data_IF_036550880099
#
_entry.id   IF_036550880099
#
_cell.length_a   1.000
_cell.length_b   1.000
_cell.length_c   1.000
_cell.angle_alpha   90.00
_cell.angle_beta   90.00
_cell.angle_gamma   90.00
#
_symmetry.space_group_name_H-M   'P 1'
#
loop_
_entity.id
_entity.type
_entity.pdbx_description
1 polymer ?
#
# COMPACT_ATOMS: atom_id res chain seq x y z
N UNK A 1 15.96 -2.83 -48.60
CA UNK A 1 16.57 -3.95 -47.62
C UNK A 1 16.33 -2.90 -46.38
N UNK A 2 16.93 -1.96 -45.80
CA UNK A 2 17.07 -0.77 -44.47
C UNK A 2 15.64 -0.42 -44.34
N UNK A 3 14.32 -0.39 -44.37
CA UNK A 3 13.07 0.19 -44.60
C UNK A 3 12.40 -1.13 -43.39
N UNK A 4 13.04 -2.20 -43.50
CA UNK A 4 12.03 -3.36 -42.75
C UNK A 4 12.47 -3.32 -41.24
N UNK A 5 14.17 -2.88 -41.03
CA UNK A 5 14.52 -3.22 -39.73
C UNK A 5 14.47 -2.02 -38.76
N UNK A 6 13.43 -0.71 -39.48
CA UNK A 6 13.12 0.50 -38.92
C UNK A 6 11.92 0.06 -38.17
N UNK A 7 11.26 -0.50 -38.93
CA UNK A 7 9.79 -0.74 -38.66
C UNK A 7 10.06 -2.18 -36.97
N UNK A 8 10.51 -2.94 -37.78
CA UNK A 8 10.52 -3.71 -36.31
C UNK A 8 11.12 -2.52 -35.14
N UNK A 9 12.34 -1.86 -35.32
CA UNK A 9 12.60 -1.42 -33.82
C UNK A 9 11.38 -0.41 -33.39
N UNK A 10 10.41 0.43 -34.43
CA UNK A 10 9.36 0.84 -33.41
C UNK A 10 8.17 0.37 -33.14
N UNK A 11 8.47 -1.14 -33.81
CA UNK A 11 7.08 -2.39 -32.97
C UNK A 11 7.28 -2.72 -31.75
N UNK A 12 8.84 -2.90 -31.01
CA UNK A 12 9.56 -3.24 -29.84
C UNK A 12 9.31 -2.15 -28.75
N UNK A 13 9.19 -0.97 -29.15
CA UNK A 13 9.00 0.34 -28.03
C UNK A 13 6.95 0.66 -27.70
N UNK A 14 6.55 -0.29 -28.84
CA UNK A 14 5.13 -0.42 -28.40
C UNK A 14 4.52 -1.43 -27.53
N UNK A 15 5.50 -2.95 -27.85
CA UNK A 15 5.49 -3.89 -26.26
C UNK A 15 5.66 -3.43 -24.66
N UNK A 16 4.44 -3.41 -24.20
CA UNK A 16 4.37 -2.97 -22.45
C UNK A 16 4.00 -2.08 -22.69
N UNK A 17 2.71 -0.76 -22.77
CA UNK A 17 2.09 -0.46 -21.65
C UNK A 17 1.21 -1.64 -21.22
N UNK A 18 2.27 -2.17 -20.05
CA UNK A 18 1.42 -2.62 -18.98
C UNK A 18 0.74 -1.63 -18.38
N UNK A 19 -0.59 -1.52 -18.18
CA UNK A 19 -1.22 -0.98 -17.39
C UNK A 19 -1.37 -1.23 -16.50
N UNK A 20 -0.02 -0.49 -15.58
CA UNK A 20 0.58 -1.18 -14.07
C UNK A 20 -0.05 -0.08 -13.42
N UNK A 21 -1.36 -0.07 -12.88
CA UNK A 21 -1.86 0.46 -11.88
C UNK A 21 -0.93 1.00 -10.70
N UNK A 22 -0.58 2.29 -9.77
CA UNK A 22 -0.42 1.90 -8.77
C UNK A 22 -1.53 1.52 -7.57
N UNK A 23 -0.31 1.02 -6.49
CA UNK A 23 -1.01 0.89 -5.38
C UNK A 23 -1.33 2.17 -4.44
N UNK A 24 -2.31 2.65 -3.57
CA UNK A 24 -2.21 3.43 -3.10
C UNK A 24 -1.23 3.80 -2.01
N UNK A 25 -0.14 2.96 -1.75
CA UNK A 25 1.05 2.96 -0.98
C UNK A 25 1.80 3.55 -1.89
N UNK A 26 1.86 2.89 -2.76
CA UNK A 26 2.69 3.62 -3.94
C UNK A 26 2.38 5.15 -4.31
N UNK A 27 1.34 6.05 -4.30
CA UNK A 27 1.31 7.33 -4.97
C UNK A 27 1.69 8.11 -4.59
N UNK A 28 2.32 7.87 -3.43
CA UNK A 28 2.92 9.02 -2.53
C UNK A 28 3.99 9.80 -3.11
N UNK A 29 4.94 8.26 -3.85
CA UNK A 29 5.96 8.44 -4.41
C UNK A 29 6.09 9.02 -6.07
N UNK A 30 4.44 8.89 -6.38
CA UNK A 30 4.00 9.11 -8.10
C UNK A 30 3.21 11.08 -8.03
N UNK A 31 3.78 11.99 -7.09
CA UNK A 31 3.31 13.10 -7.02
C UNK A 31 3.61 14.29 -8.04
N UNK A 32 2.47 14.80 -8.37
CA UNK A 32 2.42 15.74 -9.89
C UNK A 32 2.45 14.35 -11.47
N UNK A 33 2.55 13.49 -11.26
CA UNK A 33 2.06 12.24 -11.99
C UNK A 33 0.40 12.18 -12.39
N UNK A 34 0.07 11.68 -13.52
CA UNK A 34 -0.84 11.34 -13.93
C UNK A 34 -1.11 9.97 -14.34
N UNK A 35 -1.57 9.29 -13.56
CA UNK A 35 -1.54 7.58 -13.17
C UNK A 35 -2.98 6.80 -12.78
N UNK A 36 -3.23 5.85 -12.97
CA UNK A 36 -4.17 5.13 -12.16
C UNK A 36 -3.87 4.25 -10.78
N UNK A 37 -4.73 4.79 -9.99
CA UNK A 37 -4.35 4.26 -8.33
C UNK A 37 -5.01 3.34 -8.11
N UNK A 38 -4.94 2.29 -7.83
CA UNK A 38 -5.94 1.42 -7.08
C UNK A 38 -5.89 0.99 -5.68
N UNK A 39 -6.85 0.88 -4.94
CA UNK A 39 -7.04 -0.01 -3.02
C UNK A 39 -8.28 0.09 -2.89
N UNK A 40 -8.81 -0.15 -1.39
CA UNK A 40 -9.84 -0.62 -1.07
C UNK A 40 -10.58 0.61 -0.28
N UNK A 41 -11.71 1.04 -1.21
CA UNK A 41 -12.45 1.99 0.00
C UNK A 41 -12.96 1.66 1.31
N UNK A 42 -12.85 1.98 2.38
CA UNK A 42 -13.74 2.27 3.91
C UNK A 42 -14.05 2.74 4.31
N UNK A 43 -14.30 4.07 3.82
CA UNK A 43 -14.99 4.97 4.20
C UNK A 43 -15.60 6.05 3.20
N UNK A 44 -17.09 6.91 3.41
CA UNK A 44 -16.92 7.94 2.51
C UNK A 44 -17.75 8.71 3.38
N UNK A 45 -17.16 10.03 3.46
CA UNK A 45 -17.49 11.52 4.32
C UNK A 45 -17.46 12.18 3.54
N UNK A 46 -19.34 12.89 3.84
CA UNK A 46 -19.58 14.11 3.30
C UNK A 46 -18.79 15.47 4.05
N UNK A 47 -18.23 16.31 3.42
CA UNK A 47 -17.81 17.45 4.11
C UNK A 47 -18.58 19.18 4.05
N UNK A 48 -20.02 18.57 4.13
CA UNK A 48 -20.87 19.87 3.97
C UNK A 48 -20.78 20.41 4.28
N UNK A 49 -19.59 21.24 5.16
CA UNK A 49 -19.59 22.49 5.82
C UNK A 49 -18.12 22.98 4.91
N UNK A 50 -17.77 22.45 4.38
CA UNK A 50 -16.66 23.07 3.25
C UNK A 50 -16.72 23.52 1.84
N UNK A 51 -16.13 24.34 1.49
CA UNK A 51 -16.43 25.13 0.34
C UNK A 51 -15.99 23.62 -0.53
N UNK A 52 -17.24 23.99 -1.72
CA UNK A 52 -17.38 22.96 -3.08
C UNK A 52 -17.84 21.59 -2.03
N UNK A 53 -18.41 21.63 -0.83
CA UNK A 53 -18.70 20.74 -0.37
C UNK A 53 -18.20 19.44 -0.65
N UNK A 54 -17.02 19.19 -0.46
CA UNK A 54 -16.49 17.59 -0.88
C UNK A 54 -16.50 16.47 -0.61
N UNK A 55 -16.87 15.16 -1.01
CA UNK A 55 -17.48 13.97 -0.69
C UNK A 55 -16.32 12.86 -0.64
N UNK A 56 -15.30 12.66 0.41
CA UNK A 56 -14.09 11.96 0.42
C UNK A 56 -13.80 10.63 0.92
N UNK A 57 -13.65 10.04 -0.56
CA UNK A 57 -13.51 8.24 0.07
C UNK A 57 -12.46 8.25 0.51
N UNK A 58 -12.04 7.33 1.43
CA UNK A 58 -10.74 6.82 1.87
C UNK A 58 -10.53 5.51 1.94
N UNK A 59 -9.06 4.92 1.65
CA UNK A 59 -8.54 4.13 1.47
C UNK A 59 -7.87 3.09 2.32
N UNK A 60 -7.86 1.93 2.36
CA UNK A 60 -7.20 1.00 3.32
C UNK A 60 -7.56 1.12 4.97
N UNK A 61 -7.69 2.64 5.10
CA UNK A 61 -8.14 3.21 6.00
C UNK A 61 -8.89 3.63 6.63
N UNK A 62 -9.87 4.77 7.92
CA UNK A 62 -10.33 5.09 7.79
C UNK A 62 -9.55 6.65 8.28
N UNK A 63 -9.85 7.84 8.06
CA UNK A 63 -9.70 9.09 8.15
C UNK A 63 -9.02 8.91 9.87
N UNK A 64 -8.26 9.49 10.48
CA UNK A 64 -7.09 10.47 9.91
C UNK A 64 -5.87 9.55 9.69
N UNK A 65 -6.15 8.49 9.48
CA UNK A 65 -5.03 7.27 9.38
C UNK A 65 -5.19 6.71 7.67
N UNK A 66 -5.89 7.50 6.36
CA UNK A 66 -6.24 7.26 5.45
C UNK A 66 -4.63 7.14 4.88
N UNK A 67 -4.24 6.14 3.62
CA UNK A 67 -3.26 6.22 2.91
C UNK A 67 -3.41 7.08 1.72
N UNK A 68 -4.46 7.11 1.65
CA UNK A 68 -4.73 7.60 0.14
C UNK A 68 -6.18 8.13 -0.20
N UNK A 69 -6.73 9.42 -0.72
CA UNK A 69 -8.04 9.40 -0.52
C UNK A 69 -8.62 9.87 -2.19
N UNK A 70 -9.66 9.85 -2.27
CA UNK A 70 -10.42 10.61 -3.76
C UNK A 70 -11.47 11.23 -2.49
N UNK A 71 -11.18 12.55 -3.82
CA UNK A 71 -12.31 14.20 -3.59
C UNK A 71 -13.20 14.12 -4.39
N UNK A 72 -14.45 13.81 -4.63
CA UNK A 72 -15.26 14.34 -5.49
C UNK A 72 -16.04 15.77 -4.98
N UNK A 73 -16.31 16.56 -5.46
CA UNK A 73 -16.94 17.69 -5.70
C UNK A 73 -18.31 17.84 -5.75
N UNK A 74 -19.14 18.40 -4.99
CA UNK A 74 -20.87 18.50 -5.04
C UNK A 74 -21.28 18.29 -6.16
N UNK A 75 -20.44 19.44 -7.69
CA UNK A 75 -21.09 19.73 -8.49
C UNK A 75 -20.60 18.24 -9.58
N UNK A 76 -19.77 17.81 -9.29
CA UNK A 76 -19.43 16.31 -10.06
C UNK A 76 -19.97 15.01 -9.54
N UNK A 77 -20.72 14.91 -8.35
CA UNK A 77 -21.20 14.11 -7.55
C UNK A 77 -22.87 13.70 -8.35
N UNK A 78 -23.40 15.33 -8.90
CA UNK A 78 -24.42 14.88 -9.36
C UNK A 78 -24.41 14.01 -10.67
N UNK A 79 -23.48 13.92 -11.34
CA UNK A 79 -23.08 13.53 -12.74
C UNK A 79 -22.72 11.50 -12.19
N UNK A 80 -23.17 11.23 -11.16
CA UNK A 80 -23.17 9.61 -10.75
C UNK A 80 -24.86 9.00 -10.73
N UNK A 81 -24.62 7.76 -11.34
CA UNK A 81 -26.20 7.60 -11.25
C UNK A 81 -26.68 7.01 -9.35
N UNK A 82 -25.81 7.03 -8.98
CA UNK A 82 -25.85 6.30 -7.98
C UNK A 82 -25.08 7.23 -6.42
N UNK A 83 -25.52 7.09 -5.61
CA UNK A 83 -24.40 7.60 -4.00
C UNK A 83 -23.33 6.68 -4.27
N UNK A 84 -21.86 7.72 -3.98
CA UNK A 84 -20.95 6.98 -4.08
C UNK A 84 -20.81 5.69 -3.16
N UNK A 85 -21.16 6.01 -2.04
CA UNK A 85 -21.91 4.85 -0.66
C UNK A 85 -22.01 3.30 -1.32
N UNK A 86 -22.83 3.50 -2.23
CA UNK A 86 -23.46 2.47 -2.87
C UNK A 86 -22.95 1.73 -3.95
N UNK A 87 -21.96 2.46 -4.99
CA UNK A 87 -20.57 2.27 -5.78
C UNK A 87 -19.45 1.60 -5.32
N UNK A 88 -18.99 2.27 -4.20
CA UNK A 88 -17.28 2.42 -4.07
C UNK A 88 -17.14 1.53 -2.39
N UNK A 89 -17.95 2.01 -1.67
CA UNK A 89 -18.23 1.67 0.04
C UNK A 89 -18.03 -0.13 0.08
N UNK A 90 -17.09 -0.29 0.89
CA UNK A 90 -16.01 -1.77 0.69
C UNK A 90 -16.24 -2.46 -0.34
N UNK A 91 -15.47 -2.30 -1.65
CA UNK A 91 -14.99 -2.32 -2.91
C UNK A 91 -13.42 -1.93 -3.12
N UNK A 92 -12.99 -3.14 -3.59
CA UNK A 92 -11.64 -2.17 -4.61
C UNK A 92 -11.64 -1.54 -5.41
N UNK A 93 -11.25 -0.07 -5.68
CA UNK A 93 -11.65 0.81 -6.48
C UNK A 93 -10.41 1.33 -7.07
N UNK A 94 -10.37 1.79 -8.53
CA UNK A 94 -9.40 2.28 -9.46
C UNK A 94 -9.72 3.50 -9.66
N UNK A 95 -8.72 4.96 -9.62
CA UNK A 95 -8.89 6.14 -9.92
C UNK A 95 -7.91 6.18 -10.24
N UNK A 96 -8.34 7.23 -11.58
CA UNK A 96 -7.26 7.90 -12.69
C UNK A 96 -7.29 9.24 -12.82
N UNK A 97 -6.37 10.03 -12.64
CA UNK A 97 -6.05 11.33 -12.24
C UNK A 97 -4.59 12.03 -12.12
N UNK A 98 -4.87 13.26 -11.94
CA UNK A 98 -3.09 13.97 -10.79
C UNK A 98 -3.16 13.44 -9.69
N UNK A 99 -2.45 13.16 -9.37
CA UNK A 99 -1.71 12.32 -7.87
C UNK A 99 -1.47 13.50 -7.11
N UNK A 100 -1.58 14.42 -6.23
CA UNK A 100 -1.42 15.17 -5.65
C UNK A 100 -1.59 14.98 -3.86
N UNK A 101 -1.05 15.97 -2.81
CA UNK A 101 -1.23 15.26 -1.70
C UNK A 101 -1.56 16.87 -0.77
N UNK A 102 -1.99 15.92 0.12
CA UNK A 102 -2.80 17.43 1.22
C UNK A 102 -1.78 16.60 2.40
N UNK A 103 -1.36 17.69 3.18
CA UNK A 103 -0.67 17.35 4.33
C UNK A 103 0.51 15.78 4.31
N UNK A 104 0.41 15.43 3.47
CA UNK A 104 1.52 14.07 3.63
C UNK A 104 0.64 12.97 2.82
N UNK A 105 -0.78 13.17 2.63
CA UNK A 105 -1.37 12.02 2.35
C UNK A 105 -2.24 12.19 0.54
N UNK A 106 -1.65 11.48 -0.41
CA UNK A 106 -2.06 11.13 -1.74
C UNK A 106 -3.57 11.49 -1.88
N UNK A 107 -3.97 12.10 -2.73
CA UNK A 107 -4.94 12.18 -3.22
C UNK A 107 -5.37 12.36 -4.87
N UNK A 108 -6.68 12.08 -5.46
CA UNK A 108 -6.89 12.32 -6.67
C UNK A 108 -8.06 13.07 -6.89
N UNK A 109 -8.18 14.11 -7.32
CA UNK A 109 -9.40 14.62 -7.17
C UNK A 109 -10.38 14.31 -9.00
N UNK A 110 -11.68 13.28 -8.75
CA UNK A 110 -12.53 12.71 -9.36
C UNK A 110 -13.65 14.03 -9.99
N UNK A 111 -13.81 14.12 -11.37
CA UNK A 111 -14.71 14.99 -12.04
C UNK A 111 -15.01 14.60 -13.04
N UNK A 112 -15.11 13.71 -13.36
CA UNK A 112 -16.29 12.55 -14.34
C UNK A 112 -16.09 11.13 -13.87
N UNK A 113 -16.89 10.80 -13.79
CA UNK A 113 -17.35 9.27 -13.28
C UNK A 113 -16.65 8.16 -14.16
N UNK A 114 -16.27 8.51 -15.20
CA UNK A 114 -15.27 7.70 -15.95
C UNK A 114 -13.61 7.67 -15.21
N UNK A 115 -13.51 8.40 -14.46
CA UNK A 115 -11.97 8.34 -14.03
C UNK A 115 -12.11 7.68 -12.81
N UNK A 116 -13.55 6.90 -12.17
CA UNK A 116 -13.23 6.06 -11.52
C UNK A 116 -13.79 4.59 -11.38
N UNK A 117 -13.43 3.36 -11.12
CA UNK A 117 -14.39 2.47 -11.09
C UNK A 117 -14.02 1.31 -10.48
N UNK A 118 -14.94 0.49 -10.20
CA UNK A 118 -14.27 -1.05 -8.98
C UNK A 118 -13.72 -2.00 -10.21
N UNK A 119 -12.61 -1.93 -9.74
CA UNK A 119 -11.44 -2.93 -10.00
C UNK A 119 -12.22 -4.54 -10.18
N UNK A 120 -12.10 -4.81 -11.07
CA UNK A 120 -12.82 -6.48 -11.92
C UNK A 120 -11.92 -7.32 -10.81
N UNK A 121 -12.83 -8.34 -9.95
CA UNK A 121 -12.09 -9.70 -9.15
C UNK A 121 -11.32 -10.53 -10.71
N UNK A 122 -11.90 -10.59 -11.75
CA UNK A 122 -11.30 -11.41 -12.20
C UNK A 122 -9.57 -10.78 -12.68
N UNK A 123 -9.03 -9.74 -12.22
CA UNK A 123 -7.49 -9.08 -12.09
C UNK A 123 -7.09 -9.50 -10.33
N UNK A 124 -7.86 -10.50 -9.56
CA UNK A 124 -7.77 -10.34 -8.19
C UNK A 124 -7.51 -11.91 -8.18
N UNK A 125 -6.86 -12.51 -7.97
CA UNK A 125 -6.39 -14.14 -7.91
C UNK A 125 -7.05 -14.46 -6.71
N UNK A 126 -6.56 -14.12 -5.81
CA UNK A 126 -7.64 -14.48 -4.21
C UNK A 126 -7.67 -12.94 -3.54
N UNK A 127 -8.35 -12.61 -2.14
CA UNK A 127 -8.29 -11.82 -1.67
C UNK A 127 -6.85 -11.35 -0.79
N UNK A 128 -6.32 -12.62 -0.31
CA UNK A 128 -5.07 -12.79 0.62
C UNK A 128 -3.63 -12.32 -0.72
N UNK A 129 -3.79 -12.72 -2.16
CA UNK A 129 -3.07 -12.31 -2.98
C UNK A 129 -2.95 -10.66 -3.24
N UNK A 130 -4.30 -10.11 -2.98
CA UNK A 130 -4.38 -8.92 -2.95
C UNK A 130 -3.91 -8.24 -1.76
N UNK A 131 -4.29 -8.49 -0.43
CA UNK A 131 -3.52 -8.21 0.16
C UNK A 131 -2.01 -8.60 1.01
N UNK A 132 -1.60 -9.84 0.76
CA UNK A 132 -0.03 -9.53 0.46
C UNK A 132 0.73 -8.53 -0.79
N UNK A 133 -0.34 -8.16 -2.16
CA UNK A 133 0.30 -6.86 -2.90
C UNK A 133 0.10 -5.78 -2.10
N UNK A 134 -0.32 -5.23 -1.45
CA UNK A 134 -0.52 -4.00 -0.72
C UNK A 134 0.38 -3.66 0.36
N UNK A 135 0.69 -5.28 0.86
CA UNK A 135 2.10 -5.32 1.81
C UNK A 135 3.29 -5.07 1.26
N UNK A 136 3.36 -5.91 0.42
CA UNK A 136 4.72 -5.67 -0.66
C UNK A 136 5.22 -4.50 -1.09
N UNK A 137 3.90 -3.36 -1.17
CA UNK A 137 3.82 -2.37 -2.18
C UNK A 137 4.35 -1.12 -1.16
N UNK A 138 3.44 -1.34 0.53
CA UNK A 138 4.17 -0.28 1.53
C UNK A 138 5.57 -1.03 1.62
N UNK A 139 6.31 -1.72 1.56
CA UNK A 139 7.32 -2.49 2.30
C UNK A 139 8.23 -1.98 1.10
N UNK A 140 7.66 -1.64 -0.08
CA UNK A 140 8.66 -1.31 -0.98
C UNK A 140 8.75 0.53 -1.38
N UNK A 141 7.73 0.70 -0.82
CA UNK A 141 7.64 2.31 -0.80
C UNK A 141 8.10 2.84 0.18
N UNK A 142 8.19 2.19 1.76
CA UNK A 142 8.88 2.96 3.18
C UNK A 142 10.08 2.30 3.44
N UNK A 143 10.52 1.48 3.06
CA UNK A 143 11.85 0.56 3.67
C UNK A 143 12.80 0.87 2.31
N UNK A 144 14.07 0.50 2.55
CA UNK A 144 14.95 -0.16 1.72
C UNK A 144 15.34 -1.72 1.60
N UNK A 145 15.74 -1.80 0.59
CA UNK A 145 16.20 -3.15 0.43
C UNK A 145 16.88 -3.57 1.81
N UNK A 146 18.12 -2.69 2.29
CA UNK A 146 18.69 -3.64 3.80
C UNK A 146 17.67 -3.79 4.75
N UNK A 147 16.35 -2.60 4.40
CA UNK A 147 15.81 -2.70 6.09
C UNK A 147 14.87 -3.82 5.77
N UNK A 148 14.14 -4.51 4.56
CA UNK A 148 13.45 -5.63 3.96
C UNK A 148 14.20 -6.49 4.88
N UNK A 149 15.66 -6.64 4.25
CA UNK A 149 16.06 -8.01 5.45
C UNK A 149 15.92 -7.80 6.67
N UNK A 150 16.30 -6.81 7.13
CA UNK A 150 16.49 -6.47 8.32
C UNK A 150 14.54 -7.27 9.54
N UNK A 151 14.19 -6.80 8.28
CA UNK A 151 12.69 -7.34 9.22
C UNK A 151 12.81 -8.61 8.79
N UNK A 152 13.39 -9.37 7.91
CA UNK A 152 13.23 -10.80 7.84
C UNK A 152 13.97 -11.36 8.59
N UNK A 153 15.32 -10.99 8.94
CA UNK A 153 16.46 -11.22 9.86
C UNK A 153 15.46 -11.03 11.39
N UNK A 154 14.81 -10.11 11.63
CA UNK A 154 13.82 -10.28 13.06
C UNK A 154 13.19 -11.29 13.45
N UNK A 155 12.25 -11.31 12.17
CA UNK A 155 11.02 -12.52 11.99
C UNK A 155 11.78 -13.47 12.29
N UNK A 156 12.73 -13.60 11.77
CA UNK A 156 13.72 -15.34 12.01
C UNK A 156 13.62 -15.80 13.17
N UNK A 157 14.48 -14.31 13.78
CA UNK A 157 14.59 -14.56 15.53
C UNK A 157 13.59 -14.64 16.50
N UNK A 158 12.77 -14.45 16.00
CA UNK A 158 10.94 -14.11 16.80
C UNK A 158 10.69 -15.38 16.58
N UNK A 159 11.04 -16.36 15.81
CA UNK A 159 10.44 -18.06 15.73
C UNK A 159 9.74 -18.09 14.18
N UNK A 160 10.53 -17.31 13.18
CA UNK A 160 9.58 -17.30 11.99
C UNK A 160 10.65 -17.78 10.71
N UNK A 161 10.59 -18.45 9.68
CA UNK A 161 11.45 -19.14 8.86
C UNK A 161 11.56 -18.66 7.55
N UNK A 162 11.97 -17.71 6.98
CA UNK A 162 11.98 -16.95 6.28
C UNK A 162 13.46 -16.98 5.55
N UNK A 163 13.58 -16.68 4.19
CA UNK A 163 14.52 -15.99 2.97
C UNK A 163 15.25 -14.93 3.50
N UNK A 164 16.26 -15.42 3.96
CA UNK A 164 17.10 -13.39 4.49
C UNK A 164 18.10 -13.76 3.40
N UNK A 165 18.11 -14.17 2.14
CA UNK A 165 19.45 -13.94 0.92
C UNK A 165 19.05 -12.97 0.11
N UNK A 166 17.87 -12.19 -0.28
CA UNK A 166 17.35 -11.30 -0.84
C UNK A 166 16.44 -10.20 0.36
N UNK A 167 15.83 -9.04 -0.74
CA UNK A 167 14.64 -8.00 -0.06
C UNK A 167 13.46 -8.14 -0.54
N UNK A 168 13.19 -9.52 -1.04
CA UNK A 168 11.70 -9.58 -1.82
C UNK A 168 11.22 -9.64 -0.27
N UNK A 169 9.51 -8.81 -0.59
CA UNK A 169 8.67 -9.28 0.25
C UNK A 169 7.72 -10.05 -0.02
N UNK A 170 7.94 -11.61 0.06
CA UNK A 170 7.38 -13.02 -0.35
C UNK A 170 6.24 -12.77 0.39
N UNK A 171 5.10 -14.08 -0.19
CA UNK A 171 4.10 -14.50 0.36
C UNK A 171 4.33 -14.84 2.25
N UNK A 172 5.42 -15.85 2.07
CA UNK A 172 5.89 -16.50 3.56
C UNK A 172 5.96 -15.21 4.49
N UNK A 173 6.46 -13.89 3.87
CA UNK A 173 7.18 -13.10 5.14
C UNK A 173 5.58 -11.83 5.35
N UNK A 174 4.97 -12.40 4.32
CA UNK A 174 3.38 -11.14 4.95
C UNK A 174 3.01 -12.25 5.59
N UNK A 175 2.96 -13.81 5.48
CA UNK A 175 1.70 -14.53 6.06
C UNK A 175 2.67 -14.69 7.78
N UNK A 176 4.15 -14.37 7.36
CA UNK A 176 5.07 -14.29 8.84
C UNK A 176 4.64 -12.89 9.36
N UNK A 177 4.21 -11.99 9.33
CA UNK A 177 3.89 -10.41 9.55
C UNK A 177 2.57 -10.78 9.87
N UNK A 178 1.25 -11.40 9.15
CA UNK A 178 -0.09 -11.63 9.77
C UNK A 178 -0.21 -12.74 10.90
N UNK A 179 0.98 -13.46 10.91
CA UNK A 179 0.65 -14.54 12.09
C UNK A 179 1.26 -13.98 13.12
N UNK A 180 2.16 -13.23 12.77
CA UNK A 180 2.66 -12.55 14.04
C UNK A 180 1.62 -11.11 15.08
N UNK A 181 1.31 -10.78 13.95
CA UNK A 181 -0.24 -9.43 14.34
C UNK A 181 -1.22 -10.24 15.12
N UNK A 182 -1.41 -11.26 14.86
CA UNK A 182 -2.56 -12.41 15.00
C UNK A 182 -2.08 -12.55 16.51
N UNK A 183 -0.83 -13.58 16.79
CA UNK A 183 -0.41 -13.80 18.19
C UNK A 183 -0.27 -12.76 18.95
N UNK A 184 0.21 -11.55 18.68
CA UNK A 184 0.27 -10.31 19.59
C UNK A 184 -1.27 -9.71 19.57
N UNK A 185 -2.31 -10.11 19.04
CA UNK A 185 -3.50 -9.25 19.44
C UNK A 185 -3.45 -7.73 18.79
N UNK A 186 -2.70 -7.37 17.90
CA UNK A 186 -2.67 -6.59 17.08
C UNK A 186 -3.67 -6.19 16.13
N UNK A 187 -3.70 -5.04 15.58
CA UNK A 187 -4.14 -5.07 13.86
C UNK A 187 -3.83 -5.76 12.64
N UNK A 188 -4.16 -6.45 12.16
CA UNK A 188 -3.65 -7.62 11.44
C UNK A 188 -4.26 -6.86 9.75
N UNK A 189 -3.12 -6.91 8.73
CA UNK A 189 -3.42 -5.52 7.79
C UNK A 189 -2.13 -5.89 7.15
N UNK A 190 -0.88 -7.18 7.64
CA UNK A 190 0.33 -7.44 7.01
C UNK A 190 1.51 -6.40 6.99
N UNK A 191 1.19 -4.98 7.49
CA UNK A 191 1.84 -4.03 7.77
C UNK A 191 2.88 -3.81 8.98
N UNK A 192 4.38 -3.62 8.57
CA UNK A 192 5.17 -3.82 9.70
C UNK A 192 5.34 -2.17 9.65
N UNK A 193 4.46 -2.08 10.43
CA UNK A 193 4.48 0.01 11.30
C UNK A 193 4.72 -0.22 12.53
N UNK A 194 5.22 1.26 13.58
CA UNK A 194 5.86 1.06 14.72
C UNK A 194 4.91 0.15 15.82
N UNK A 195 3.54 0.08 15.42
CA UNK A 195 3.23 -0.39 16.81
C UNK A 195 4.17 -2.16 16.73
N UNK A 196 3.97 -3.31 15.43
CA UNK A 196 4.46 -4.26 15.07
C UNK A 196 5.97 -3.93 15.06
N UNK A 197 6.82 -2.99 15.21
CA UNK A 197 8.33 -3.33 15.42
C UNK A 197 8.34 -3.11 17.24
N UNK A 198 7.35 -2.24 17.32
CA UNK A 198 7.93 -2.20 19.30
C UNK A 198 7.12 -3.64 19.94
N UNK A 199 6.62 -4.43 18.67
CA UNK A 199 6.04 -5.74 19.82
C UNK A 199 7.03 -6.70 19.27
N UNK A 200 7.75 -6.56 18.16
CA UNK A 200 8.57 -7.64 18.00
C UNK A 200 9.89 -7.22 19.07
N UNK A 201 10.08 -6.29 19.71
CA UNK A 201 11.17 -5.89 20.16
C UNK A 201 10.99 -6.61 21.66
N UNK A 202 9.91 -6.18 22.36
CA UNK A 202 9.11 -6.71 23.08
C UNK A 202 9.32 -8.24 23.42
N UNK A 203 8.82 -9.09 22.54
CA UNK A 203 9.32 -10.62 22.13
C UNK A 203 10.53 -10.86 22.27
N UNK A 204 11.65 -9.91 21.61
CA UNK A 204 12.99 -10.40 21.34
C UNK A 204 13.13 -9.94 22.87
N UNK A 205 13.18 -9.08 23.96
CA UNK A 205 13.87 -8.83 25.09
C UNK A 205 13.30 -10.17 26.31
N UNK A 206 11.95 -10.84 25.84
CA UNK A 206 11.29 -11.53 26.82
C UNK A 206 12.42 -12.84 26.50
N UNK A 207 12.60 -13.12 25.42
CA UNK A 207 13.05 -14.64 24.50
C UNK A 207 14.22 -14.88 25.28
N UNK A 208 13.66 -16.59 26.10
CA UNK A 208 14.94 -16.82 26.89
C UNK A 208 16.13 -17.77 25.92
N UNK A 209 15.61 -17.69 24.41
CA UNK A 209 16.69 -18.69 23.52
C UNK A 209 17.69 -17.64 23.30
N UNK A 210 17.64 -15.97 23.01
CA UNK A 210 18.76 -15.30 22.78
C UNK A 210 19.93 -14.71 23.93
N UNK A 211 20.46 -14.79 23.40
CA UNK A 211 21.58 -14.14 24.39
C UNK A 211 22.24 -12.51 24.11
N UNK A 212 22.26 -12.10 25.38
CA UNK A 212 22.54 -10.54 25.58
C UNK A 212 22.59 -9.97 24.31
N UNK A 213 24.20 -10.82 23.18
CA UNK A 213 24.88 -9.91 22.35
C UNK A 213 23.52 -9.85 21.49
N UNK A 214 23.00 -11.17 21.14
CA UNK A 214 21.92 -11.27 19.98
C UNK A 214 20.64 -9.85 20.10
N UNK A 215 20.42 -10.12 21.19
CA UNK A 215 19.21 -8.72 21.46
C UNK A 215 19.84 -7.48 21.51
N UNK A 216 21.00 -7.46 22.16
CA UNK A 216 21.85 -6.00 21.79
C UNK A 216 21.54 -5.51 19.91
N UNK A 217 22.27 -6.41 19.17
CA UNK A 217 22.29 -6.39 17.71
C UNK A 217 20.72 -6.32 16.99
N UNK A 218 19.88 -6.92 17.50
CA UNK A 218 18.25 -7.04 17.22
C UNK A 218 17.88 -5.38 17.43
N UNK A 219 17.91 -5.15 18.73
CA UNK A 219 17.44 -4.27 19.09
C UNK A 219 17.81 -2.61 18.21
N UNK A 220 19.81 -2.49 18.05
CA UNK A 220 19.86 -1.52 16.95
C UNK A 220 19.03 -1.42 15.92
N UNK A 221 18.98 -2.73 15.00
CA UNK A 221 18.43 -3.02 14.06
C UNK A 221 16.79 -2.31 13.93
N UNK A 222 15.59 -2.59 15.27
CA UNK A 222 14.51 -2.29 15.42
C UNK A 222 14.82 -0.85 15.37
N UNK A 223 15.73 -0.24 16.23
CA UNK A 223 15.87 1.12 16.30
C UNK A 223 15.94 2.48 15.09
N UNK A 224 16.82 1.47 14.34
CA UNK A 224 16.75 1.94 13.09
C UNK A 224 16.28 1.87 12.16
N UNK A 225 15.05 1.22 12.08
CA UNK A 225 13.54 0.92 11.27
C UNK A 225 12.75 2.06 11.79
N UNK A 226 12.37 2.11 13.19
CA UNK A 226 12.04 3.21 13.93
C UNK A 226 12.09 4.54 13.45
N UNK A 227 13.28 4.97 12.74
CA UNK A 227 13.30 6.25 12.20
C UNK A 227 13.07 6.48 11.13
N UNK A 228 12.47 5.12 10.32
CA UNK A 228 11.21 5.06 8.96
C UNK A 228 10.13 6.35 9.25
N UNK A 229 9.83 6.75 7.90
CA UNK A 229 8.29 7.41 7.87
C UNK A 229 6.99 6.29 7.55
N UNK A 230 6.97 5.25 8.37
CA UNK A 230 6.07 4.40 8.28
C UNK A 230 4.99 4.63 9.93
#
# INVERSE_FOLDING_TARGET
>A
MFLKKILLFIFIFYAFILNAYLSTYEAANHLGEVAEVCGFCVSINYENERQGKPVILDFEKKYPEQVFSVIIYEIDIKKFEKPPEEIFLNKPVCVKGLIDAIKGVPFIIVSDPQQIQIMKRYDIESDEIYAWKQSKDYHNTWFKNKDRIKLKIILNAIGYKLNIKDDTWDLETYRAVVDFQNKRKIPVDGLVKRKVLFEMENVINQSKDLNYQKKKELYYMIQSLLKRKI
#
